data_IF_597780921384
#
_entry.id   IF_597780921384
#
_cell.length_a   1.000
_cell.length_b   1.000
_cell.length_c   1.000
_cell.angle_alpha   90.00
_cell.angle_beta   90.00
_cell.angle_gamma   90.00
#
_symmetry.space_group_name_H-M   'P 1'
#
loop_
_entity.id
_entity.type
_entity.pdbx_description
1 polymer ?
#
# COMPACT_ATOMS: atom_id res chain seq x y z
N UNK A 1 -22.89 10.74 -5.00
CA UNK A 1 -21.53 10.23 -4.76
C UNK A 1 -21.89 9.92 -3.53
N UNK A 2 -21.67 7.95 -3.88
CA UNK A 2 -21.47 7.18 -2.49
C UNK A 2 -20.20 7.66 -1.53
N UNK A 3 -20.33 7.36 -0.29
CA UNK A 3 -19.88 8.00 0.57
C UNK A 3 -19.22 7.38 1.11
N UNK A 4 -17.85 6.97 0.64
CA UNK A 4 -16.97 5.83 1.00
C UNK A 4 -16.64 5.96 2.10
N UNK A 5 -16.01 4.66 2.65
CA UNK A 5 -15.81 4.58 4.37
C UNK A 5 -14.69 4.76 4.70
N UNK A 6 -14.02 5.46 5.65
CA UNK A 6 -12.75 5.64 6.19
C UNK A 6 -12.14 4.03 6.55
N UNK A 7 -10.86 4.42 5.53
CA UNK A 7 -10.04 2.99 5.55
C UNK A 7 -8.49 3.88 5.59
N UNK A 8 -7.54 2.92 6.36
CA UNK A 8 -6.57 2.88 5.87
C UNK A 8 -5.46 2.03 4.84
N UNK A 9 -4.91 2.51 3.67
CA UNK A 9 -4.56 2.16 2.70
C UNK A 9 -3.14 1.60 2.94
N UNK A 10 -2.08 0.35 2.72
CA UNK A 10 -0.98 0.35 2.92
C UNK A 10 -0.49 0.06 1.84
N UNK A 11 0.39 0.18 1.24
CA UNK A 11 1.12 -0.29 -0.13
C UNK A 11 2.65 -0.18 -0.44
N UNK A 12 3.05 -0.47 -1.06
CA UNK A 12 4.44 -0.23 -1.91
C UNK A 12 4.59 0.49 -2.04
N UNK A 13 5.49 1.19 -2.01
CA UNK A 13 6.31 2.81 -2.53
C UNK A 13 7.06 2.53 -3.92
N UNK A 14 7.69 3.53 -4.67
CA UNK A 14 8.20 3.05 -5.95
C UNK A 14 9.55 2.70 -5.96
N UNK A 15 10.52 2.45 -4.11
CA UNK A 15 11.74 1.85 -3.62
C UNK A 15 11.65 0.45 -3.10
N UNK A 16 9.90 -0.02 -3.03
CA UNK A 16 9.82 -0.95 -1.88
C UNK A 16 9.43 -0.60 -0.53
N UNK A 17 9.27 0.35 -0.10
CA UNK A 17 9.74 1.16 1.11
C UNK A 17 7.54 1.09 1.48
N UNK A 18 7.00 0.66 2.90
CA UNK A 18 5.99 0.65 3.15
C UNK A 18 4.98 1.92 3.23
N UNK A 19 4.22 2.23 2.36
CA UNK A 19 3.42 3.55 2.54
C UNK A 19 1.77 3.25 3.31
N UNK A 20 1.88 4.35 4.20
CA UNK A 20 0.44 4.18 4.50
C UNK A 20 -0.11 5.36 4.74
N UNK A 21 -1.65 5.30 3.77
CA UNK A 21 -2.52 6.40 3.44
C UNK A 21 -3.62 6.10 4.29
N UNK A 22 -4.16 7.21 4.75
CA UNK A 22 -5.77 7.33 5.15
C UNK A 22 -6.32 8.13 4.01
N UNK A 23 -7.27 6.89 3.49
CA UNK A 23 -8.23 7.25 2.67
C UNK A 23 -9.88 7.44 2.97
N UNK A 24 -10.55 7.72 1.79
CA UNK A 24 -12.08 7.33 1.88
C UNK A 24 -12.33 6.15 0.86
N UNK A 25 -12.44 5.01 0.84
CA UNK A 25 -11.92 3.65 0.40
C UNK A 25 -13.82 3.77 -0.44
N UNK A 26 -13.79 3.89 -1.78
CA UNK A 26 -14.91 3.72 -2.83
C UNK A 26 -14.92 2.27 -3.31
N UNK A 27 -14.09 1.75 -3.31
CA UNK A 27 -14.02 0.19 -4.29
C UNK A 27 -12.94 -0.40 -3.90
N UNK A 28 -12.78 -1.58 -3.82
CA UNK A 28 -12.16 -2.81 -3.85
C UNK A 28 -12.45 -3.92 -4.82
N UNK A 29 -11.34 -4.58 -5.61
CA UNK A 29 -11.68 -6.08 -6.47
C UNK A 29 -10.99 -6.54 -6.89
N UNK A 30 -11.08 -7.79 -7.40
CA UNK A 30 -10.03 -8.29 -7.99
C UNK A 30 -10.81 -8.18 -9.47
N UNK A 31 -9.90 -7.87 -10.76
CA UNK A 31 -10.30 -7.88 -11.65
C UNK A 31 -9.38 -8.78 -12.99
N UNK A 32 -9.76 -9.22 -14.04
CA UNK A 32 -9.08 -9.30 -15.59
C UNK A 32 -8.74 -7.67 -15.53
N UNK A 33 -6.75 -8.37 -15.45
CA UNK A 33 -6.15 -6.83 -16.01
C UNK A 33 -4.86 -7.06 -17.00
N UNK A 34 -5.26 -6.54 -18.40
CA UNK A 34 -4.01 -7.46 -19.57
C UNK A 34 -3.89 -9.19 -18.98
N UNK A 35 -2.37 -9.27 -18.84
CA UNK A 35 -2.78 -10.51 -18.70
C UNK A 35 -2.69 -11.79 -17.35
N UNK A 36 -3.08 -10.78 -16.39
CA UNK A 36 -3.50 -10.92 -14.49
C UNK A 36 -5.18 -11.63 -15.06
N UNK A 37 -5.41 -12.25 -14.80
CA UNK A 37 -6.99 -12.81 -14.72
C UNK A 37 -7.16 -12.12 -13.12
N UNK A 38 -6.94 -11.80 -11.64
CA UNK A 38 -7.35 -11.62 -10.79
C UNK A 38 -5.95 -10.37 -10.42
N UNK A 39 -6.20 -9.26 -11.15
CA UNK A 39 -5.92 -8.12 -10.17
C UNK A 39 -6.50 -7.42 -9.44
N UNK A 40 -5.92 -6.87 -8.62
CA UNK A 40 -6.26 -5.66 -7.65
C UNK A 40 -6.60 -4.50 -8.25
N UNK A 41 -7.86 -4.14 -7.63
CA UNK A 41 -8.15 -2.86 -8.45
C UNK A 41 -9.01 -2.16 -6.95
N UNK A 42 -8.44 -0.85 -6.69
CA UNK A 42 -8.77 0.19 -5.50
C UNK A 42 -8.74 1.46 -6.32
N UNK A 43 -10.35 2.11 -5.64
CA UNK A 43 -10.83 3.34 -5.82
C UNK A 43 -10.85 3.97 -4.63
N UNK A 44 -10.24 4.79 -4.34
CA UNK A 44 -10.15 5.59 -3.15
C UNK A 44 -9.97 7.54 -3.43
N UNK A 45 -10.73 8.17 -2.30
CA UNK A 45 -10.29 9.68 -2.19
C UNK A 45 -9.11 10.07 -1.00
N UNK A 46 -7.54 10.50 -1.39
CA UNK A 46 -6.89 10.64 0.32
C UNK A 46 -8.02 11.85 0.98
N UNK A 47 -7.51 11.24 2.53
CA UNK A 47 -7.95 12.19 3.28
C UNK A 47 -7.76 13.55 2.95
N UNK A 48 -8.36 14.74 3.04
CA UNK A 48 -7.85 16.15 2.78
C UNK A 48 -7.87 16.30 0.78
N UNK A 49 -8.05 15.32 0.05
CA UNK A 49 -8.33 15.63 -1.63
C UNK A 49 -10.15 15.47 -1.76
N UNK A 50 -9.57 16.05 -2.99
CA UNK A 50 -11.02 16.27 -3.45
C UNK A 50 -11.70 14.91 -4.91
N UNK A 51 -10.53 14.45 -5.73
CA UNK A 51 -10.88 13.95 -6.69
C UNK A 51 -10.27 12.48 -6.33
N UNK A 52 -11.32 11.39 -6.97
CA UNK A 52 -10.93 10.10 -6.41
C UNK A 52 -9.49 9.41 -7.53
N UNK A 53 -8.83 8.63 -6.91
CA UNK A 53 -8.21 8.13 -7.58
C UNK A 53 -7.83 6.61 -7.58
N UNK A 54 -7.90 5.68 -9.11
CA UNK A 54 -7.79 4.58 -9.17
C UNK A 54 -6.30 4.17 -9.00
N UNK A 55 -6.28 2.27 -8.17
CA UNK A 55 -4.69 2.00 -8.35
C UNK A 55 -5.33 1.19 -9.05
N UNK A 56 -3.82 0.18 -9.66
CA UNK A 56 -4.33 -1.38 -10.30
C UNK A 56 -2.73 -2.10 -9.85
N UNK A 57 -2.77 -3.16 -8.68
CA UNK A 57 -1.87 -4.24 -8.68
C UNK A 57 -1.79 -5.54 -9.10
N UNK A 58 -1.35 -5.84 -9.83
CA UNK A 58 -1.22 -6.83 -10.85
C UNK A 58 -0.04 -7.80 -10.22
N UNK A 59 1.03 -7.68 -10.58
CA UNK A 59 2.21 -8.84 -10.23
C UNK A 59 2.07 -8.61 -8.65
N UNK A 60 2.67 -9.79 -7.84
CA UNK A 60 2.38 -9.69 -6.41
C UNK A 60 2.10 -8.67 -5.35
N UNK A 61 1.22 -8.38 -5.69
CA UNK A 61 0.39 -7.20 -4.35
C UNK A 61 0.59 -6.80 -3.28
N UNK A 62 1.13 -5.83 -2.91
CA UNK A 62 1.45 -5.34 -1.65
C UNK A 62 0.61 -4.31 -1.10
N UNK A 63 -1.49 -5.00 -0.79
CA UNK A 63 -1.98 -3.96 -0.75
C UNK A 63 -2.80 -4.73 0.35
N UNK A 64 -2.77 -4.02 1.71
CA UNK A 64 -3.77 -4.09 2.49
C UNK A 64 -4.83 -2.77 3.27
N UNK A 65 -5.98 -3.60 3.33
CA UNK A 65 -7.22 -2.38 3.69
C UNK A 65 -7.48 -2.90 4.95
N UNK A 66 -7.29 -1.35 6.05
CA UNK A 66 -7.96 -1.46 7.40
C UNK A 66 -9.01 -0.53 7.74
N UNK A 67 -10.04 -0.53 8.35
CA UNK A 67 -11.00 0.05 8.51
C UNK A 67 -10.88 1.31 9.45
N UNK A 68 -11.37 2.28 9.30
CA UNK A 68 -11.06 3.21 9.82
C UNK A 68 -9.73 3.58 9.44
N UNK A 69 -9.54 4.94 9.76
CA UNK A 69 -8.15 5.60 10.00
C UNK A 69 -7.28 5.12 11.41
N UNK A 70 -6.22 4.56 11.19
CA UNK A 70 -5.37 4.07 11.65
C UNK A 70 -4.28 4.86 11.59
N UNK A 71 -3.45 5.65 13.17
CA UNK A 71 -1.91 6.00 13.11
C UNK A 71 -0.88 4.94 12.59
N UNK A 72 -0.61 4.86 11.65
CA UNK A 72 0.33 3.83 11.92
C UNK A 72 1.59 4.58 10.83
N UNK A 73 2.63 4.43 11.41
CA UNK A 73 3.95 5.54 10.51
C UNK A 73 4.36 4.67 9.27
N UNK A 74 4.22 5.79 8.03
CA UNK A 74 4.89 5.01 7.11
C UNK A 74 6.24 4.63 7.26
N UNK A 75 7.28 3.90 6.70
CA UNK A 75 8.32 3.65 6.60
C UNK A 75 9.35 5.12 5.67
N UNK A 76 10.20 5.91 6.32
CA UNK A 76 11.33 6.57 6.15
C UNK A 76 12.09 5.50 5.18
N UNK A 77 12.15 6.58 3.56
CA UNK A 77 12.52 5.53 2.87
C UNK A 77 14.56 6.00 3.13
N UNK A 78 15.14 7.12 3.41
CA UNK A 78 16.30 7.74 3.38
C UNK A 78 16.50 7.59 5.46
N UNK A 79 17.93 7.33 5.79
CA UNK A 79 17.93 7.66 6.85
C UNK A 79 18.45 8.65 7.49
N UNK A 80 18.97 9.53 8.31
CA UNK A 80 19.34 10.87 8.52
C UNK A 80 20.63 10.89 8.05
N UNK A 81 20.55 12.26 7.44
CA UNK A 81 21.30 13.10 6.60
C UNK A 81 23.12 12.74 6.82
N UNK A 82 24.02 12.73 6.37
CA UNK A 82 25.44 12.98 6.48
C UNK A 82 26.26 13.76 5.76
N UNK A 83 27.42 14.83 6.16
CA UNK A 83 27.70 15.37 5.15
C UNK A 83 29.02 14.68 4.23
N UNK A 84 28.44 15.16 2.87
CA UNK A 84 28.99 14.31 1.76
C UNK A 84 30.52 14.65 2.07
N UNK A 85 31.25 14.38 1.06
CA UNK A 85 32.56 15.06 0.39
C UNK A 85 33.27 15.74 -0.04
N UNK A 86 32.07 16.57 -0.10
CA UNK A 86 32.14 18.15 -1.21
C UNK A 86 31.83 19.31 0.18
N UNK A 87 32.29 20.44 0.22
CA UNK A 87 31.60 21.70 0.69
C UNK A 87 30.24 21.71 0.67
N UNK A 88 29.25 21.66 1.71
CA UNK A 88 28.04 21.99 1.42
C UNK A 88 26.84 20.69 1.05
N UNK A 89 27.84 19.92 0.51
CA UNK A 89 26.78 18.67 0.35
C UNK A 89 26.38 17.28 1.27
N UNK A 90 25.13 17.43 1.51
CA UNK A 90 24.80 16.09 2.07
C UNK A 90 24.14 15.58 1.56
N UNK A 91 24.68 14.04 2.19
CA UNK A 91 23.90 12.78 1.22
C UNK A 91 23.50 11.92 2.34
N UNK A 92 22.40 11.22 2.20
CA UNK A 92 21.53 10.31 2.94
C UNK A 92 21.60 8.27 2.12
N UNK A 93 21.78 7.46 2.71
CA UNK A 93 21.66 6.27 2.67
C UNK A 93 20.05 5.73 2.58
N UNK A 94 19.57 5.03 1.56
CA UNK A 94 18.29 4.42 2.06
C UNK A 94 18.76 3.44 2.78
N UNK A 95 17.45 3.40 3.78
CA UNK A 95 17.57 2.08 4.78
C UNK A 95 17.66 0.85 4.06
N UNK A 96 17.29 0.04 3.01
CA UNK A 96 17.99 -1.00 2.14
C UNK A 96 17.64 -0.74 0.90
N UNK A 97 18.02 -1.42 0.11
CA UNK A 97 18.20 -1.31 -1.47
C UNK A 97 16.54 -1.69 -1.96
N UNK A 98 16.71 -0.62 -3.13
CA UNK A 98 15.40 -0.65 -4.04
C UNK A 98 14.72 -2.55 -4.05
N UNK A 99 13.08 -2.45 -3.17
CA UNK A 99 12.67 -3.31 -3.63
C UNK A 99 13.41 -4.56 -2.73
N UNK A 100 13.98 -4.22 -1.45
CA UNK A 100 14.57 -5.04 -0.72
C UNK A 100 13.47 -5.97 0.32
N UNK A 101 13.86 -6.99 0.56
CA UNK A 101 12.51 -7.89 1.76
C UNK A 101 12.59 -7.44 2.65
N UNK A 102 13.64 -6.36 3.29
CA UNK A 102 13.96 -5.87 4.73
C UNK A 102 12.90 -4.83 4.72
N UNK A 103 11.95 -4.38 3.65
CA UNK A 103 11.35 -3.77 3.93
C UNK A 103 9.98 -3.85 4.10
N UNK A 104 9.43 -5.41 3.91
CA UNK A 104 8.07 -5.49 4.47
C UNK A 104 8.53 -6.51 5.98
N UNK A 105 9.38 -6.85 5.86
CA UNK A 105 10.02 -7.23 6.67
C UNK A 105 10.21 -6.55 7.99
N UNK A 106 10.72 -5.31 8.03
CA UNK A 106 10.25 -4.05 9.23
C UNK A 106 9.10 -3.92 9.45
N UNK A 107 8.72 -3.73 8.32
CA UNK A 107 7.36 -3.10 8.77
C UNK A 107 6.28 -4.10 9.04
N UNK A 108 6.69 -5.43 8.93
CA UNK A 108 5.71 -6.40 9.44
C UNK A 108 6.01 -6.90 11.42
N UNK A 109 6.95 -6.95 11.27
CA UNK A 109 7.70 -7.07 12.86
C UNK A 109 7.38 -5.67 13.51
N UNK A 110 7.02 -4.75 13.15
CA UNK A 110 6.96 -3.40 14.10
C UNK A 110 5.20 -3.32 14.07
N UNK A 111 4.48 -4.03 13.35
CA UNK A 111 2.76 -3.70 13.15
C UNK A 111 2.49 -5.08 13.68
N UNK A 112 1.45 -5.81 14.85
CA UNK A 112 0.65 -6.51 14.84
C UNK A 112 -0.89 -6.01 13.84
N UNK A 113 -1.03 -6.71 13.22
CA UNK A 113 -2.62 -6.16 11.94
C UNK A 113 -3.53 -7.25 12.98
N UNK A 114 -3.44 -8.07 13.71
CA UNK A 114 -4.44 -8.66 15.11
C UNK A 114 -4.98 -7.65 15.53
N UNK A 115 -4.55 -6.42 15.64
CA UNK A 115 -5.02 -5.48 16.70
C UNK A 115 -6.40 -4.57 15.51
N UNK A 116 -6.23 -4.79 14.51
CA UNK A 116 -7.06 -3.90 13.98
C UNK A 116 -8.46 -4.89 12.77
N UNK A 117 -9.37 -4.21 12.97
CA UNK A 117 -10.38 -4.91 11.73
C UNK A 117 -9.43 -4.51 10.44
N UNK A 118 -9.72 -5.82 9.93
CA UNK A 118 -8.74 -5.79 7.92
C UNK A 118 -10.54 -5.72 7.51
N UNK A 119 -10.14 -4.88 6.29
CA UNK A 119 -11.27 -5.42 5.35
C UNK A 119 -10.94 -6.11 4.42
N UNK A 120 -9.72 -5.57 3.57
CA UNK A 120 -9.10 -6.74 3.18
C UNK A 120 -7.06 -7.14 3.03
N UNK A 121 -6.80 -8.23 2.47
CA UNK A 121 -5.35 -8.34 2.66
C UNK A 121 -5.30 -8.79 1.40
N UNK A 122 -3.85 -7.94 0.84
CA UNK A 122 -4.03 -8.88 -0.62
C UNK A 122 -2.32 -9.10 -0.76
N UNK A 123 -1.74 -9.37 0.46
CA UNK A 123 0.05 -9.74 0.08
C UNK A 123 0.38 -10.78 -0.74
N UNK A 124 -0.97 -11.82 -0.57
CA UNK A 124 -0.34 -13.44 -0.74
C UNK A 124 -0.86 -13.71 -1.91
N UNK A 125 -1.93 -12.74 -2.96
CA UNK A 125 -2.81 -13.48 -3.60
C UNK A 125 -2.00 -13.83 -5.29
N UNK A 126 -1.74 -15.07 -5.73
CA UNK A 126 -2.10 -14.99 -7.22
C UNK A 126 -2.89 -14.54 -8.49
N UNK A 127 -2.64 -13.67 -9.24
CA UNK A 127 -2.90 -12.89 -10.40
C UNK A 127 -3.22 -13.35 -10.93
N UNK A 128 -2.23 -14.77 -11.23
CA UNK A 128 -2.42 -15.11 -12.83
C UNK A 128 -3.91 -16.18 -13.21
N UNK A 129 -3.86 -16.57 -12.08
CA UNK A 129 -4.88 -17.65 -11.63
C UNK A 129 -6.59 -16.91 -10.95
N UNK A 130 -7.45 -17.18 -11.82
CA UNK A 130 -8.39 -17.32 -11.71
C UNK A 130 -9.33 -17.67 -10.09
N UNK A 131 -8.35 -18.56 -9.47
CA UNK A 131 -8.75 -19.32 -8.34
C UNK A 131 -9.48 -19.24 -7.32
N UNK A 132 -9.93 -17.77 -7.23
CA UNK A 132 -11.44 -17.73 -6.32
C UNK A 132 -12.16 -15.93 -6.99
N UNK A 133 -13.42 -16.46 -7.03
CA UNK A 133 -14.07 -15.15 -7.47
C UNK A 133 -14.37 -14.13 -6.48
N UNK A 134 -13.85 -13.07 -6.83
CA UNK A 134 -13.62 -11.58 -5.67
C UNK A 134 -14.58 -10.98 -5.59
N UNK A 135 -16.07 -11.15 -5.04
CA UNK A 135 -17.29 -9.94 -5.50
C UNK A 135 -16.43 -8.65 -5.19
N UNK A 136 -16.31 -7.54 -6.18
CA UNK A 136 -16.21 -5.97 -5.62
C UNK A 136 -17.14 -5.47 -4.90
N UNK A 137 -16.44 -4.61 -3.65
CA UNK A 137 -16.82 -4.30 -2.55
C UNK A 137 -17.08 -2.63 -3.04
N UNK A 138 -18.07 -2.30 -3.21
CA UNK A 138 -18.26 -0.64 -3.31
C UNK A 138 -18.93 -0.35 -2.18
N UNK A 139 -18.77 0.88 -2.06
CA UNK A 139 -19.58 1.75 -0.58
C UNK A 139 -19.95 2.96 -1.05
#
# INVERSE_FOLDING_TARGET
MSKGIKATLITKGGLGNVVVKHVWLLRHSREKWAQYNSAVKISYVRKGARKARGMVYSYAPYVILIDGWQDIPSQAIFGASKPGNTPNVTVSSARYSSFDEGWSRDFESAIDLSKFKVLADFRDINTYNAEEAYEPVVF
#
